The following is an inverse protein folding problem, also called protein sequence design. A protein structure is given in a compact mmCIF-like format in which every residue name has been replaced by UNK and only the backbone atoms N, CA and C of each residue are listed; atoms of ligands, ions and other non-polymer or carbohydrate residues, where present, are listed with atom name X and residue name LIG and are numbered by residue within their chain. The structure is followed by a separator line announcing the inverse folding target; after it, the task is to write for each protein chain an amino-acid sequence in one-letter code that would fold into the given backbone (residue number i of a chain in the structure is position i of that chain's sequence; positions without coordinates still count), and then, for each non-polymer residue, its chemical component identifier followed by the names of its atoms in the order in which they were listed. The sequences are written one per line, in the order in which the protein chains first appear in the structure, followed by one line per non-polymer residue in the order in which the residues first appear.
data_IF_743386522610
#
_entry.id   IF_743386522610
#
_cell.length_a   1.000
_cell.length_b   1.000
_cell.length_c   1.000
_cell.angle_alpha   90.00
_cell.angle_beta   90.00
_cell.angle_gamma   90.00
#
_symmetry.space_group_name_H-M   'P 1'
#
loop_
_entity.id
_entity.type
_entity.pdbx_description
1 polymer ?
#
# COMPACT_ATOMS: atom_id res chain seq x y z
N UNK A 1 18.91 19.98 6.78
CA UNK A 1 19.73 18.94 7.47
C UNK A 1 18.48 17.46 7.37
N UNK A 2 19.23 16.88 7.83
CA UNK A 2 18.96 15.17 7.39
C UNK A 2 17.12 14.96 8.28
N UNK A 3 16.92 15.72 9.21
CA UNK A 3 15.73 15.79 9.85
C UNK A 3 14.61 16.22 8.62
N UNK A 4 15.22 17.42 8.06
CA UNK A 4 14.37 18.31 7.12
C UNK A 4 13.60 17.53 6.24
N UNK A 5 15.22 16.55 5.40
CA UNK A 5 15.12 15.51 4.43
C UNK A 5 13.87 14.27 4.93
N UNK A 6 13.56 14.11 5.80
CA UNK A 6 12.76 12.93 6.60
C UNK A 6 11.77 13.31 6.73
N UNK A 7 11.04 14.42 6.91
CA UNK A 7 10.04 15.06 6.99
C UNK A 7 8.88 14.94 5.56
N UNK A 8 10.40 15.39 4.64
CA UNK A 8 10.03 15.74 3.37
C UNK A 8 9.65 14.21 2.46
N UNK A 9 10.48 13.35 3.29
CA UNK A 9 9.73 11.65 2.53
C UNK A 9 8.29 11.24 3.33
N UNK A 10 8.68 11.48 4.54
CA UNK A 10 7.09 11.32 5.13
C UNK A 10 5.78 11.98 4.70
N UNK A 11 6.29 13.51 4.71
CA UNK A 11 5.04 14.06 3.88
C UNK A 11 5.22 13.39 2.62
N UNK A 12 5.91 13.30 1.47
CA UNK A 12 5.59 12.51 0.03
C UNK A 12 4.86 11.29 0.09
N UNK A 13 4.96 10.63 1.23
CA UNK A 13 4.43 9.12 1.32
C UNK A 13 3.11 9.29 2.13
N UNK A 14 3.11 9.73 3.15
CA UNK A 14 1.82 9.89 3.85
C UNK A 14 0.86 10.56 3.52
N UNK A 15 1.22 11.96 3.21
CA UNK A 15 0.29 13.06 2.68
C UNK A 15 0.22 13.70 1.08
N UNK A 16 1.04 13.35 0.52
CA UNK A 16 1.22 13.79 -1.00
C UNK A 16 0.92 12.41 -1.44
N UNK A 17 1.24 10.86 -1.21
CA UNK A 17 0.85 9.61 -1.56
C UNK A 17 1.44 9.45 -2.79
N UNK A 18 2.64 9.86 -2.45
CA UNK A 18 3.36 9.67 -3.99
C UNK A 18 3.25 8.31 -5.01
N UNK A 19 3.42 7.35 -3.84
CA UNK A 19 3.35 5.67 -4.37
C UNK A 19 2.06 5.59 -5.18
N UNK A 20 1.26 6.26 -5.30
CA UNK A 20 0.23 6.22 -6.41
C UNK A 20 0.32 6.17 -8.14
N UNK A 21 1.24 7.22 -8.07
CA UNK A 21 2.15 7.25 -9.39
C UNK A 21 2.86 5.69 -9.63
N UNK A 22 2.80 5.04 -11.14
CA UNK A 22 2.82 3.99 -11.50
C UNK A 22 4.74 4.08 -12.29
N UNK A 23 4.84 5.42 -12.54
CA UNK A 23 6.01 5.61 -12.88
C UNK A 23 7.28 6.42 -11.30
N UNK A 24 6.73 5.96 -10.64
CA UNK A 24 7.40 6.18 -9.27
C UNK A 24 8.80 5.47 -9.14
N UNK A 25 10.12 6.17 -9.18
CA UNK A 25 11.29 5.13 -8.94
C UNK A 25 12.04 5.92 -7.91
N UNK A 26 13.07 5.52 -7.57
CA UNK A 26 14.17 5.88 -6.50
C UNK A 26 14.59 7.54 -7.29
N UNK A 27 15.30 7.57 -8.29
CA UNK A 27 15.69 8.26 -8.98
C UNK A 27 14.49 9.76 -9.22
N UNK A 28 13.45 9.54 -9.53
CA UNK A 28 12.69 10.76 -9.78
C UNK A 28 12.37 11.05 -8.18
N UNK A 29 11.77 10.34 -7.62
CA UNK A 29 11.50 10.60 -6.19
C UNK A 29 13.03 11.61 -5.45
N UNK A 30 14.52 10.92 -5.71
CA UNK A 30 15.38 12.02 -4.84
C UNK A 30 15.55 13.46 -5.50
N UNK A 31 15.17 13.06 -7.30
CA UNK A 31 15.05 14.51 -8.04
C UNK A 31 14.22 15.51 -7.28
N UNK A 32 13.13 15.14 -6.90
CA UNK A 32 12.31 15.42 -6.22
C UNK A 32 12.27 16.43 -4.97
N UNK A 33 13.13 15.60 -4.48
CA UNK A 33 13.29 15.75 -3.01
C UNK A 33 14.96 17.13 -3.01
N UNK A 34 15.28 16.96 -4.24
CA UNK A 34 16.41 18.05 -4.22
C UNK A 34 18.01 16.93 -3.22
N UNK A 35 18.22 15.93 -3.79
CA UNK A 35 18.94 15.02 -3.46
C UNK A 35 19.41 14.10 -4.25
N UNK A 36 20.11 13.28 -3.84
CA UNK A 36 20.83 11.87 -4.93
C UNK A 36 20.17 10.91 -4.63
N UNK A 37 20.21 9.69 -5.45
CA UNK A 37 19.45 8.17 -5.60
C UNK A 37 20.54 7.97 -4.14
N UNK A 38 21.66 7.66 -4.31
CA UNK A 38 22.41 6.82 -3.21
C UNK A 38 21.99 7.59 -1.93
N UNK A 39 22.07 8.65 -1.37
CA UNK A 39 21.89 9.00 -0.25
C UNK A 39 20.46 8.55 0.07
N UNK A 40 19.47 9.12 -0.97
CA UNK A 40 18.23 8.81 -0.79
C UNK A 40 18.04 7.25 -0.50
N UNK A 41 18.65 6.12 -0.91
CA UNK A 41 18.43 5.04 -0.58
C UNK A 41 18.82 4.64 0.67
N UNK A 42 20.35 5.02 0.96
CA UNK A 42 21.11 4.52 2.64
C UNK A 42 20.19 5.27 3.52
N UNK A 43 19.62 6.46 3.49
CA UNK A 43 19.23 7.04 4.46
C UNK A 43 17.39 6.44 4.37
N UNK A 44 16.38 5.56 3.73
CA UNK A 44 15.52 5.08 3.51
C UNK A 44 15.76 3.82 4.27
N UNK A 45 16.75 2.86 3.60
CA UNK A 45 17.19 2.06 4.26
C UNK A 45 17.29 1.86 5.54
N UNK A 46 18.14 2.52 6.32
CA UNK A 46 18.20 2.68 7.43
C UNK A 46 17.09 3.42 8.71
N UNK A 47 16.16 4.12 7.85
CA UNK A 47 15.16 4.49 8.89
C UNK A 47 13.72 3.02 8.49
N UNK A 48 14.14 2.74 7.17
CA UNK A 48 12.78 1.63 6.77
C UNK A 48 13.20 0.27 7.14
N UNK A 49 14.81 -0.01 7.22
CA UNK A 49 15.01 -1.57 7.39
C UNK A 49 14.44 -2.05 6.10
N UNK A 50 14.13 -1.08 4.71
CA UNK A 50 13.78 -1.81 3.19
C UNK A 50 14.54 -1.51 2.37
N UNK A 51 14.30 -2.18 1.28
CA UNK A 51 14.53 -1.60 0.06
C UNK A 51 13.24 -0.78 -0.71
N UNK A 52 13.47 0.23 -1.09
CA UNK A 52 12.88 1.30 -1.91
C UNK A 52 11.04 0.97 -2.58
N UNK A 53 11.43 -0.67 -3.52
CA UNK A 53 10.16 -0.67 -4.06
C UNK A 53 9.74 -1.64 -2.69
N UNK A 54 10.46 -2.48 -1.86
CA UNK A 54 9.78 -2.64 -0.78
C UNK A 54 8.46 -2.04 -0.12
N UNK A 55 9.30 -0.88 0.06
CA UNK A 55 8.44 -0.03 0.96
C UNK A 55 7.36 0.60 0.21
N UNK A 56 7.24 0.73 -1.30
CA UNK A 56 6.30 1.76 -2.20
C UNK A 56 5.55 0.67 -1.83
N UNK A 57 5.74 -0.73 -2.57
CA UNK A 57 4.55 -2.09 -1.95
C UNK A 57 3.21 -1.77 -1.05
N UNK A 58 4.57 -1.72 0.06
CA UNK A 58 3.56 -1.46 1.53
C UNK A 58 2.62 -0.75 1.29
N UNK A 59 3.37 0.36 0.85
CA UNK A 59 2.32 1.96 0.87
C UNK A 59 0.95 1.33 0.05
N UNK A 60 1.35 0.90 -1.18
CA UNK A 60 0.55 0.64 -2.54
C UNK A 60 -0.74 -0.50 -1.76
N UNK A 61 -0.33 -1.69 -1.05
CA UNK A 61 -0.87 -2.28 -0.63
C UNK A 61 -1.76 -2.02 0.98
N UNK A 62 -1.11 -1.38 1.81
CA UNK A 62 -2.04 -0.47 2.84
C UNK A 62 -3.34 0.47 2.23
N UNK A 63 -3.29 1.12 0.92
CA UNK A 63 -4.44 1.82 0.24
C UNK A 63 -5.55 1.17 -0.13
N UNK A 64 -4.82 -0.08 -0.77
CA UNK A 64 -5.69 -1.30 -1.67
C UNK A 64 -6.30 -1.64 -0.07
N UNK A 65 -6.09 -1.93 0.78
CA UNK A 65 -6.76 -2.62 2.13
C UNK A 65 -7.64 -1.69 2.75
N UNK A 66 -7.26 0.06 2.70
CA UNK A 66 -8.33 0.74 2.90
C UNK A 66 -9.52 0.71 2.21
N UNK A 67 -9.25 0.30 0.79
CA UNK A 67 -10.57 0.37 -0.17
C UNK A 67 -11.52 -0.56 0.22
N UNK A 68 -11.10 -2.18 0.79
CA UNK A 68 -11.74 -3.14 1.29
C UNK A 68 -12.73 -3.20 2.16
N UNK A 69 -12.01 -2.01 3.42
CA UNK A 69 -12.75 -1.34 4.66
C UNK A 69 -13.88 -0.89 3.61
N UNK A 70 -13.80 0.17 3.15
CA UNK A 70 -14.70 1.28 3.23
C UNK A 70 -15.75 0.93 2.05
N UNK A 71 -15.80 -0.16 2.17
CA UNK A 71 -16.87 -1.36 0.99
C UNK A 71 -16.80 -0.40 -0.47
N UNK A 72 -15.75 0.13 -1.16
CA UNK A 72 -15.68 1.04 -2.38
C UNK A 72 -15.92 0.18 -3.84
N UNK A 73 -15.51 -1.73 -3.34
CA UNK A 73 -15.52 -2.83 -3.74
C UNK A 73 -16.42 -2.94 -4.75
N UNK A 74 -17.43 -2.75 -4.79
CA UNK A 74 -19.57 -3.04 -5.23
C UNK A 74 -19.02 -2.63 -6.84
N UNK A 75 -18.19 -1.34 -7.10
CA UNK A 75 -18.15 -0.83 -8.28
C UNK A 75 -16.31 -1.07 -9.53
N UNK A 76 -15.38 -1.77 -8.64
CA UNK A 76 -14.19 -1.97 -8.86
C UNK A 76 -13.70 -3.32 -8.98
N UNK A 77 -13.15 -4.03 -10.08
CA UNK A 77 -12.54 -5.30 -9.45
C UNK A 77 -10.86 -4.85 -9.23
N UNK A 78 -11.02 -5.83 -8.78
CA UNK A 78 -9.36 -5.88 -7.62
C UNK A 78 -8.32 -5.76 -8.15
N UNK A 79 -8.42 -5.89 -9.47
CA UNK A 79 -7.30 -4.77 -10.66
C UNK A 79 -7.30 -3.62 -11.06
N UNK A 80 -8.78 -3.44 -11.08
CA UNK A 80 -8.97 -1.64 -11.39
C UNK A 80 -7.99 -0.97 -9.84
N UNK A 81 -8.67 -1.43 -8.67
CA UNK A 81 -8.37 -0.87 -7.50
C UNK A 81 -6.65 -1.11 -7.18
N UNK A 82 -5.88 -1.77 -7.33
CA UNK A 82 -4.32 -2.30 -7.56
C UNK A 82 -3.92 -1.00 -8.85
N UNK A 83 -4.55 -0.92 -9.83
CA UNK A 83 -4.22 0.30 -10.75
C UNK A 83 -4.08 1.38 -10.43
N UNK A 84 -5.39 2.07 -9.52
CA UNK A 84 -5.47 3.07 -8.61
C UNK A 84 -4.56 3.30 -7.73
N UNK A 85 -3.76 2.09 -6.83
CA UNK A 85 -3.03 2.16 -5.73
C UNK A 85 -1.69 2.03 -6.87
N UNK A 86 -1.02 2.81 -7.97
CA UNK A 86 -0.07 2.17 -9.05
C UNK A 86 0.59 1.31 -8.90
N UNK A 87 0.14 -0.04 -9.03
CA UNK A 87 0.72 -1.41 -9.40
C UNK A 87 0.39 -0.95 -11.42
N UNK A 88 1.32 -1.39 -11.83
CA UNK A 88 1.48 -1.24 -13.20
C UNK A 88 0.81 -2.85 -13.84
N UNK A 89 0.98 -3.77 -12.91
CA UNK A 89 0.68 -5.26 -13.33
C UNK A 89 0.15 -6.07 -12.69
N UNK A 90 -0.68 -7.31 -12.86
CA UNK A 90 -1.60 -8.24 -11.78
C UNK A 90 -0.23 -8.79 -11.16
N UNK A 91 0.95 -9.37 -11.65
CA UNK A 91 1.50 -10.07 -11.64
C UNK A 91 2.38 -9.55 -10.21
N UNK A 92 2.63 -8.02 -10.57
CA UNK A 92 3.44 -7.15 -9.27
C UNK A 92 2.42 -6.67 -8.07
N UNK A 93 1.46 -6.49 -8.12
CA UNK A 93 0.28 -6.55 -7.36
C UNK A 93 0.32 -7.99 -6.36
N UNK A 94 -0.20 -8.88 -7.15
CA UNK A 94 -0.22 -10.07 -6.43
C UNK A 94 1.17 -10.43 -5.56
N UNK A 95 1.98 -10.76 -5.96
CA UNK A 95 3.31 -10.76 -5.38
C UNK A 95 3.47 -9.76 -4.06
N UNK A 96 3.49 -8.44 -3.74
CA UNK A 96 3.39 -7.47 -3.21
C UNK A 96 2.47 -7.61 -1.80
N UNK A 97 1.08 -7.87 -2.45
CA UNK A 97 0.10 -8.28 -1.62
C UNK A 97 0.26 -9.49 -1.08
N UNK A 98 0.82 -10.41 -1.30
CA UNK A 98 1.22 -11.75 -0.34
C UNK A 98 2.44 -11.44 -0.05
N UNK A 99 3.24 -10.64 -0.10
CA UNK A 99 4.53 -10.22 1.14
C UNK A 99 4.18 -9.66 2.15
N UNK A 100 3.35 -8.53 1.81
CA UNK A 100 3.12 -7.74 2.72
C UNK A 100 1.68 -8.43 3.89
N UNK A 101 0.62 -9.39 3.46
CA UNK A 101 -0.40 -9.49 4.09
C UNK A 101 -0.04 -11.14 4.88
N UNK A 102 0.72 -11.95 4.33
CA UNK A 102 1.26 -13.63 4.08
C UNK A 102 -0.07 -14.13 3.15
N UNK A 103 -1.02 -13.74 2.69
CA UNK A 103 -2.32 -14.48 1.57
C UNK A 103 -2.76 -13.25 0.31
N UNK A 104 -3.05 -14.19 -0.76
CA UNK A 104 -3.27 -13.96 -1.84
C UNK A 104 -4.78 -12.79 -1.65
N UNK A 105 -4.61 -11.59 -2.39
CA UNK A 105 -5.76 -10.72 -2.72
C UNK A 105 -7.06 -11.54 -2.75
N UNK A 106 -7.47 -12.77 -3.35
CA UNK A 106 -8.69 -13.41 -3.73
C UNK A 106 -8.98 -14.40 -2.53
N UNK A 107 -8.04 -14.26 -1.62
CA UNK A 107 -8.52 -15.22 -0.48
C UNK A 107 -8.40 -13.94 0.70
N UNK A 108 -7.94 -13.27 0.96
CA UNK A 108 -8.24 -12.34 1.85
C UNK A 108 -9.42 -11.78 1.87
N UNK A 109 -9.96 -11.48 0.47
CA UNK A 109 -11.72 -10.61 0.46
C UNK A 109 -12.67 -11.94 0.20
N UNK A 110 -12.23 -13.45 0.10
CA UNK A 110 -13.10 -14.57 0.58
C UNK A 110 -13.27 -14.13 2.55
N UNK A 111 -12.26 -14.45 3.16
CA UNK A 111 -12.62 -14.30 4.61
C UNK A 111 -12.96 -12.92 5.12
N UNK A 112 -12.77 -11.69 4.31
CA UNK A 112 -13.24 -10.68 4.93
C UNK A 112 -15.00 -10.30 4.26
N UNK A 113 -14.97 -11.34 3.55
CA UNK A 113 -16.96 -11.61 3.06
C UNK A 113 -17.91 -12.50 4.04
N UNK A 114 -16.96 -13.35 4.60
CA UNK A 114 -17.43 -14.31 5.59
C UNK A 114 -17.17 -13.64 6.93
N UNK A 115 -16.62 -12.90 7.78
CA UNK A 115 -16.38 -12.15 8.75
C UNK A 115 -17.50 -10.95 8.60
N UNK A 116 -17.77 -10.34 7.68
CA UNK A 116 -18.92 -9.78 7.38
C UNK A 116 -20.34 -10.18 7.48
N UNK A 117 -20.53 -11.56 7.52
CA UNK A 117 -21.61 -12.26 7.97
C UNK A 117 -21.83 -12.52 8.99
N UNK A 118 -21.01 -12.87 9.93
CA UNK A 118 -20.96 -13.45 11.14
C UNK A 118 -21.38 -12.41 11.79
N UNK A 119 -21.06 -10.78 11.98
CA UNK A 119 -21.77 -9.41 12.61
C UNK A 119 -22.93 -8.81 12.84
N UNK A 120 -23.82 -9.85 11.72
CA UNK A 120 -25.52 -9.61 11.35
C UNK A 120 -26.00 -10.76 11.72
N UNK A 121 -25.60 -11.27 12.83
CA UNK A 121 -26.55 -12.81 13.28
C UNK A 121 -26.64 -12.79 15.02
N UNK A 122 -26.54 -11.61 15.80
CA UNK A 122 -26.77 -11.85 17.34
C UNK A 122 -28.56 -11.19 17.60
N UNK A 123 -29.34 -12.47 16.90
CA UNK A 123 -30.66 -11.71 17.51
C UNK A 123 -30.60 -12.58 18.90
N UNK A 124 -31.26 -11.43 19.77
CA UNK A 124 -31.89 -11.55 21.10
C UNK A 124 -32.34 -13.01 21.26
N UNK A 125 -32.08 -14.19 22.13
CA UNK A 125 -32.86 -15.07 22.69
C UNK A 125 -32.31 -16.29 22.31
N UNK A 126 -31.39 -16.59 22.98
CA UNK A 126 -31.62 -18.09 23.93
C UNK A 126 -31.01 -18.01 25.26
N UNK A 127 -32.11 -18.63 26.13
CA UNK A 127 -31.79 -18.17 27.97
C UNK A 127 -32.03 -17.27 28.58
#
# INVERSE_FOLDING_TARGET
MEAELLEKIETALEVRKIFLDNNLTLSNFAQSLNTNTTYLSKLMNNIYNKRFSVLINEYRVKEILMYFETNQLKELTIFALAQKAGFSSKSAFNAAFKDYTGVTPSFYLKQTSISKHSKNGVSSLDL
#
